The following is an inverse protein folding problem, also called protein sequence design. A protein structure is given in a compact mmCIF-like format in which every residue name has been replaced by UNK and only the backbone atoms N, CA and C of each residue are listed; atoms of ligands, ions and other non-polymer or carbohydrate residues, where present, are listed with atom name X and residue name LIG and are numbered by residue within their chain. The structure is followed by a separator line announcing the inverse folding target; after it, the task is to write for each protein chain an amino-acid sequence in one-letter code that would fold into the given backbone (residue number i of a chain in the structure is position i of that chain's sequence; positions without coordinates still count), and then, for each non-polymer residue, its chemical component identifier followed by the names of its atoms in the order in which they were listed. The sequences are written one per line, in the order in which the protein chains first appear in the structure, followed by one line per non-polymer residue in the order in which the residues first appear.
data_IF_912103798837
#
_entry.id   IF_912103798837
#
_cell.length_a   1.000
_cell.length_b   1.000
_cell.length_c   1.000
_cell.angle_alpha   90.00
_cell.angle_beta   90.00
_cell.angle_gamma   90.00
#
_symmetry.space_group_name_H-M   'P 1'
#
loop_
_entity.id
_entity.type
_entity.pdbx_description
1 polymer ?
#
# COMPACT_ATOMS: atom_id res chain seq x y z
N UNK A 1 -30.19 -16.63 -3.37
CA UNK A 1 -30.59 -15.19 -3.59
C UNK A 1 -30.65 -15.00 -5.10
N UNK A 2 -31.12 -14.02 -5.98
CA UNK A 2 -31.10 -14.01 -7.27
C UNK A 2 -30.26 -12.86 -7.19
N UNK A 3 -29.53 -12.16 -8.03
CA UNK A 3 -29.01 -10.95 -8.39
C UNK A 3 -29.77 -10.20 -9.26
N UNK A 4 -30.58 -9.22 -8.40
CA UNK A 4 -31.00 -8.22 -9.26
C UNK A 4 -30.32 -6.76 -9.21
N UNK A 5 -30.14 -6.85 -10.73
CA UNK A 5 -29.60 -5.30 -11.10
C UNK A 5 -30.50 -4.26 -12.06
N UNK A 6 -30.14 -2.97 -11.79
CA UNK A 6 -31.68 -2.32 -11.86
C UNK A 6 -30.88 -1.51 -13.01
N UNK A 7 -31.57 -0.69 -14.37
CA UNK A 7 -30.80 0.36 -15.14
C UNK A 7 -30.66 1.31 -14.68
N UNK A 8 -29.27 1.75 -14.61
CA UNK A 8 -28.85 3.10 -13.95
C UNK A 8 -28.98 4.25 -15.65
N UNK A 9 -29.55 3.99 -16.76
CA UNK A 9 -28.99 4.63 -17.74
C UNK A 9 -30.72 5.02 -18.69
N UNK A 10 -31.91 4.69 -17.98
CA UNK A 10 -33.22 4.23 -18.72
C UNK A 10 -34.01 5.82 -17.58
N UNK A 11 -35.30 5.76 -18.40
CA UNK A 11 -36.28 6.60 -17.66
C UNK A 11 -36.79 5.59 -17.08
N UNK A 12 -37.14 6.46 -15.59
CA UNK A 12 -38.00 4.94 -14.51
C UNK A 12 -39.65 4.65 -15.56
N UNK A 13 -40.00 3.58 -15.47
CA UNK A 13 -41.36 3.02 -15.87
C UNK A 13 -42.51 4.15 -14.71
N UNK A 14 -43.12 5.08 -14.66
CA UNK A 14 -43.85 5.66 -13.97
C UNK A 14 -43.29 6.44 -12.39
N UNK A 15 -41.56 6.44 -12.60
CA UNK A 15 -40.92 6.32 -11.09
C UNK A 15 -40.83 5.64 -10.68
N UNK A 16 -40.83 4.24 -11.10
CA UNK A 16 -40.05 3.09 -10.49
C UNK A 16 -39.21 2.69 -11.31
N UNK A 17 -38.33 2.04 -10.46
CA UNK A 17 -36.79 1.79 -11.16
C UNK A 17 -37.15 0.26 -11.01
N UNK A 18 -36.16 0.24 -12.30
CA UNK A 18 -36.39 -1.53 -13.40
C UNK A 18 -35.70 -1.72 -12.80
N UNK A 19 -35.84 -3.30 -12.30
CA UNK A 19 -35.14 -4.08 -11.97
C UNK A 19 -34.99 -5.53 -12.73
N UNK A 20 -34.00 -6.37 -13.11
CA UNK A 20 -34.02 -7.12 -14.08
C UNK A 20 -33.24 -8.21 -13.04
N UNK A 21 -33.72 -9.25 -13.16
CA UNK A 21 -32.96 -10.55 -12.39
C UNK A 21 -32.35 -11.10 -12.94
N UNK A 22 -30.84 -11.62 -12.69
CA UNK A 22 -30.06 -12.33 -13.24
C UNK A 22 -30.56 -13.90 -12.96
N UNK A 23 -30.15 -14.47 -14.03
CA UNK A 23 -30.02 -15.97 -14.10
C UNK A 23 -29.19 -16.73 -12.95
N UNK A 24 -28.06 -15.86 -12.51
CA UNK A 24 -27.64 -16.26 -11.58
C UNK A 24 -28.25 -16.83 -9.93
N UNK A 25 -28.31 -17.88 -9.79
CA UNK A 25 -28.65 -18.48 -8.46
C UNK A 25 -27.59 -18.23 -7.25
N UNK A 26 -27.06 -17.38 -6.08
CA UNK A 26 -26.54 -17.72 -4.98
C UNK A 26 -26.87 -18.24 -4.38
N UNK A 27 -26.91 -19.92 -3.66
CA UNK A 27 -27.87 -21.02 -2.50
C UNK A 27 -27.14 -21.30 -1.97
N UNK A 28 -27.16 -20.96 -0.45
CA UNK A 28 -26.25 -21.09 0.75
C UNK A 28 -27.37 -21.81 1.44
N UNK A 29 -26.94 -23.31 1.75
CA UNK A 29 -27.94 -24.63 2.73
C UNK A 29 -26.60 -24.73 3.62
N UNK A 30 -27.67 -25.36 4.23
CA UNK A 30 -27.08 -25.71 5.45
C UNK A 30 -25.65 -26.47 5.23
N UNK A 31 -25.68 -27.69 3.93
CA UNK A 31 -24.53 -28.25 3.75
C UNK A 31 -22.76 -27.44 3.48
N UNK A 32 -23.39 -26.42 3.03
CA UNK A 32 -22.74 -25.46 2.44
C UNK A 32 -22.22 -24.36 3.05
N UNK A 33 -23.33 -23.85 4.09
CA UNK A 33 -22.81 -22.74 5.35
C UNK A 33 -21.86 -22.45 5.52
N UNK A 34 -20.76 -23.40 5.99
CA UNK A 34 -19.76 -23.32 6.56
C UNK A 34 -18.43 -22.91 5.76
N UNK A 35 -18.69 -23.39 4.43
CA UNK A 35 -17.71 -23.06 3.45
C UNK A 35 -18.21 -21.81 2.78
N UNK A 36 -19.28 -20.92 2.35
CA UNK A 36 -19.71 -19.85 2.31
C UNK A 36 -18.80 -18.78 3.12
N UNK A 37 -19.52 -19.23 4.84
CA UNK A 37 -18.88 -18.18 5.81
C UNK A 37 -17.31 -18.26 5.63
N UNK A 38 -16.18 -19.07 5.45
CA UNK A 38 -14.75 -18.96 5.29
C UNK A 38 -14.56 -18.07 3.82
N UNK A 39 -15.44 -18.73 2.82
CA UNK A 39 -14.95 -17.84 1.95
C UNK A 39 -15.42 -16.25 2.06
N UNK A 40 -16.56 -16.12 2.89
CA UNK A 40 -16.28 -14.57 3.16
C UNK A 40 -15.51 -13.71 3.64
N UNK A 41 -15.09 -14.56 4.75
CA UNK A 41 -13.84 -13.94 5.55
C UNK A 41 -12.49 -14.00 4.59
N UNK A 42 -12.32 -15.33 3.84
CA UNK A 42 -11.53 -14.57 3.27
C UNK A 42 -11.23 -13.30 2.39
N UNK A 43 -12.23 -13.26 1.78
CA UNK A 43 -12.53 -12.00 1.12
C UNK A 43 -12.71 -10.95 1.55
N UNK A 44 -13.26 -10.28 2.74
CA UNK A 44 -13.24 -9.68 3.38
C UNK A 44 -11.97 -9.33 4.13
N UNK A 45 -10.81 -10.46 4.01
CA UNK A 45 -9.33 -10.21 4.64
C UNK A 45 -8.89 -9.78 3.22
N UNK A 46 -9.15 -10.57 2.37
CA UNK A 46 -8.53 -9.81 1.61
C UNK A 46 -8.69 -8.20 0.75
N UNK A 47 -9.61 -8.29 1.16
CA UNK A 47 -10.63 -6.58 1.02
C UNK A 47 -9.26 -5.64 1.84
N UNK A 48 -9.33 -5.67 3.12
CA UNK A 48 -8.70 -5.25 3.99
C UNK A 48 -6.95 -5.32 4.06
N UNK A 49 -6.45 -6.32 3.41
CA UNK A 49 -5.34 -5.88 3.02
C UNK A 49 -5.04 -5.10 1.44
N UNK A 50 -5.76 -5.30 0.90
CA UNK A 50 -5.54 -4.11 -0.02
C UNK A 50 -6.06 -2.61 0.31
N UNK A 51 -6.91 -2.36 1.18
CA UNK A 51 -7.01 -1.39 1.96
C UNK A 51 -5.43 -0.78 2.74
N UNK A 52 -5.24 -1.31 3.59
CA UNK A 52 -3.97 -1.47 4.27
C UNK A 52 -3.02 -1.10 3.34
N UNK A 53 -2.42 -1.69 2.06
CA UNK A 53 -1.56 -1.47 1.26
C UNK A 53 -1.30 0.19 0.78
N UNK A 54 -2.78 0.04 0.23
CA UNK A 54 -3.04 1.86 -0.34
C UNK A 54 -2.64 2.83 0.85
N UNK A 55 -3.23 2.60 1.79
CA UNK A 55 -3.17 3.32 3.29
C UNK A 55 -1.78 3.34 3.42
N UNK A 56 -0.75 2.57 3.71
CA UNK A 56 0.75 2.49 3.76
C UNK A 56 1.14 3.14 3.05
N UNK A 57 1.28 3.34 1.51
CA UNK A 57 1.98 3.43 0.17
C UNK A 57 1.24 5.32 0.65
N UNK A 58 0.07 5.47 1.16
CA UNK A 58 -0.30 6.98 0.95
C UNK A 58 0.37 7.68 2.34
N UNK A 59 0.34 6.83 3.50
CA UNK A 59 1.45 7.59 4.71
C UNK A 59 2.41 7.65 4.14
N UNK A 60 3.16 7.05 3.69
CA UNK A 60 4.68 7.11 3.04
C UNK A 60 5.01 8.42 2.16
N UNK A 61 4.14 8.51 0.92
CA UNK A 61 3.68 9.50 0.42
C UNK A 61 3.79 11.11 0.94
N UNK A 62 2.76 10.99 1.67
CA UNK A 62 2.58 12.23 2.75
C UNK A 62 3.39 12.50 3.34
N UNK A 63 4.58 11.47 4.00
CA UNK A 63 5.78 11.55 5.50
C UNK A 63 7.13 12.18 4.08
N UNK A 64 7.11 11.82 2.96
CA UNK A 64 8.05 11.99 2.01
C UNK A 64 7.99 13.74 1.30
N UNK A 65 6.40 13.57 1.57
CA UNK A 65 5.84 14.95 0.91
C UNK A 65 6.32 16.21 2.20
N UNK A 66 5.74 15.81 3.02
CA UNK A 66 6.25 16.77 4.51
C UNK A 66 7.88 16.83 4.32
N UNK A 67 8.37 15.76 4.65
CA UNK A 67 10.08 15.87 4.51
C UNK A 67 10.34 17.30 3.49
N UNK A 68 10.09 17.11 2.11
CA UNK A 68 11.23 17.41 1.18
C UNK A 68 10.51 18.92 1.26
N UNK A 69 9.20 19.23 1.17
CA UNK A 69 8.41 20.89 2.19
C UNK A 69 9.37 21.66 2.80
N UNK A 70 10.24 20.53 3.56
CA UNK A 70 10.64 21.97 4.83
C UNK A 70 12.54 21.37 4.41
N UNK A 71 12.67 20.54 3.63
CA UNK A 71 14.32 20.47 3.16
C UNK A 71 14.43 20.49 1.75
N UNK A 72 13.73 21.67 1.25
CA UNK A 72 13.54 21.41 -0.03
C UNK A 72 14.78 21.35 -1.17
N UNK A 73 16.01 21.57 -0.38
CA UNK A 73 17.58 21.67 -0.91
C UNK A 73 18.15 20.14 -1.09
N UNK A 74 17.33 19.01 -0.23
CA UNK A 74 17.77 17.83 -0.28
C UNK A 74 16.95 17.30 -0.96
N UNK A 75 15.96 17.63 -1.53
CA UNK A 75 14.75 17.06 -2.77
C UNK A 75 15.37 16.77 -3.76
N UNK A 76 16.19 18.48 -3.76
CA UNK A 76 16.46 18.43 -5.75
C UNK A 76 17.63 17.79 -5.77
N UNK A 77 18.76 17.85 -4.86
CA UNK A 77 19.67 16.75 -4.79
C UNK A 77 19.26 14.87 -5.16
N UNK A 78 18.22 14.71 -4.48
CA UNK A 78 17.98 13.68 -4.61
C UNK A 78 17.34 12.87 -5.52
N UNK A 79 16.71 14.34 -6.52
CA UNK A 79 16.08 13.91 -8.02
C UNK A 79 17.06 14.55 -9.11
N UNK A 80 17.70 15.05 -8.55
CA UNK A 80 19.43 15.70 -9.95
C UNK A 80 19.69 14.37 -10.52
N UNK A 81 19.45 13.30 -9.41
CA UNK A 81 20.19 12.17 -10.28
C UNK A 81 19.71 11.23 -11.43
N UNK A 82 18.44 11.92 -11.35
CA UNK A 82 17.65 10.93 -12.05
C UNK A 82 16.89 11.62 -13.34
N UNK A 83 16.90 12.86 -13.53
CA UNK A 83 16.09 13.39 -14.70
C UNK A 83 16.90 14.04 -15.66
N UNK A 84 17.37 13.47 -16.59
CA UNK A 84 18.03 14.09 -17.57
C UNK A 84 17.18 15.15 -18.59
N UNK A 85 15.84 15.16 -17.93
CA UNK A 85 15.04 16.69 -18.07
C UNK A 85 15.03 17.60 -17.76
N UNK A 86 15.62 18.66 -17.21
CA UNK A 86 16.23 19.77 -16.67
C UNK A 86 15.05 20.68 -16.37
N UNK A 87 14.31 21.05 -17.55
CA UNK A 87 13.68 22.15 -17.55
C UNK A 87 12.22 22.25 -17.35
N UNK A 88 11.64 21.15 -16.82
CA UNK A 88 10.30 21.05 -16.34
C UNK A 88 10.22 21.47 -14.81
N UNK A 89 11.32 20.73 -14.04
CA UNK A 89 11.42 20.62 -12.90
C UNK A 89 11.97 21.76 -12.19
N UNK A 90 13.27 22.52 -12.94
CA UNK A 90 13.51 24.04 -12.57
C UNK A 90 12.21 25.21 -12.57
N UNK A 91 11.35 25.00 -13.49
CA UNK A 91 10.50 26.00 -13.81
C UNK A 91 9.53 25.68 -12.55
N UNK A 92 9.10 24.13 -12.15
CA UNK A 92 8.08 23.74 -11.13
C UNK A 92 8.52 24.39 -10.07
N UNK A 93 9.57 24.10 -9.65
CA UNK A 93 10.40 24.56 -8.70
C UNK A 93 11.02 26.01 -8.08
N UNK A 94 11.28 26.63 -9.28
CA UNK A 94 10.93 28.39 -9.44
C UNK A 94 10.17 28.80 -8.98
N UNK A 95 8.67 28.10 -9.46
CA UNK A 95 6.66 28.47 -8.81
C UNK A 95 6.81 28.24 -7.61
N UNK A 96 7.37 26.85 -6.84
CA UNK A 96 7.10 26.48 -5.99
C UNK A 96 8.22 27.62 -5.12
N UNK A 97 9.01 28.08 -5.35
CA UNK A 97 10.13 28.96 -4.60
C UNK A 97 9.37 29.83 -4.53
N UNK A 98 8.92 30.63 -5.05
CA UNK A 98 8.38 32.11 -5.56
C UNK A 98 7.21 32.47 -4.76
N UNK A 99 6.06 31.23 -4.93
CA UNK A 99 4.57 30.91 -4.84
C UNK A 99 4.86 30.32 -2.90
N UNK A 100 5.20 31.14 -1.71
CA UNK A 100 4.82 31.27 -0.71
C UNK A 100 3.54 30.67 -0.27
N UNK A 101 2.50 30.86 -0.80
CA UNK A 101 1.03 31.04 -0.78
C UNK A 101 0.69 29.48 -1.14
N UNK A 102 -1.02 29.16 -1.05
CA UNK A 102 -1.26 27.81 -0.87
C UNK A 102 -1.28 27.58 -2.91
N UNK A 103 -1.25 27.93 -3.76
CA UNK A 103 -1.15 27.63 -4.91
C UNK A 103 0.31 26.65 -4.96
N UNK A 104 1.34 27.10 -4.09
CA UNK A 104 2.66 26.12 -4.60
C UNK A 104 2.75 25.53 -3.82
N UNK A 105 1.92 24.89 -2.58
CA UNK A 105 1.13 23.52 -1.86
C UNK A 105 0.34 22.75 -2.89
N UNK A 106 -0.56 23.08 -3.95
CA UNK A 106 -1.09 22.78 -4.28
C UNK A 106 -0.05 21.49 -5.66
N UNK A 107 0.51 22.20 -6.52
CA UNK A 107 1.98 21.69 -7.04
C UNK A 107 3.11 21.24 -6.93
N UNK A 108 2.96 20.72 -5.16
CA UNK A 108 3.95 20.23 -4.78
C UNK A 108 3.04 19.06 -4.25
N UNK A 109 1.73 19.24 -4.05
CA UNK A 109 0.74 17.52 -3.55
C UNK A 109 0.79 17.11 -4.72
N UNK A 110 0.76 18.12 -5.61
CA UNK A 110 0.47 17.17 -7.18
C UNK A 110 1.35 16.26 -7.81
N UNK A 111 2.82 16.84 -7.55
CA UNK A 111 3.96 16.28 -7.71
C UNK A 111 4.79 15.16 -7.28
N UNK A 112 3.82 15.19 -6.11
CA UNK A 112 4.29 14.07 -5.14
C UNK A 112 3.54 13.32 -5.22
N UNK A 113 1.98 13.40 -5.74
CA UNK A 113 1.36 12.77 -6.43
C UNK A 113 1.48 11.90 -7.49
N UNK A 114 2.41 12.65 -8.28
CA UNK A 114 3.28 12.24 -9.53
C UNK A 114 4.45 11.76 -8.94
N UNK A 115 5.20 11.55 -8.33
CA UNK A 115 6.13 10.95 -7.76
C UNK A 115 6.11 9.50 -8.29
N UNK A 116 6.32 9.62 -9.49
CA UNK A 116 6.59 8.36 -9.83
C UNK A 116 7.09 7.02 -9.69
N UNK A 117 6.23 6.44 -8.65
CA UNK A 117 6.58 5.22 -8.39
C UNK A 117 6.74 4.46 -9.58
N UNK A 118 7.78 3.91 -9.98
CA UNK A 118 7.82 3.09 -10.76
C UNK A 118 6.95 1.86 -10.70
N UNK A 119 7.01 1.11 -11.24
CA UNK A 119 6.14 -0.32 -11.11
C UNK A 119 6.85 -1.22 -9.37
N UNK A 120 5.59 -1.24 -8.81
CA UNK A 120 5.97 -1.57 -7.20
C UNK A 120 6.24 -0.55 -6.07
N UNK A 121 6.42 1.05 -6.39
CA UNK A 121 6.87 2.08 -5.16
C UNK A 121 7.97 1.23 -4.69
N UNK A 122 8.89 1.14 -5.51
CA UNK A 122 10.32 0.62 -5.08
C UNK A 122 11.46 1.89 -4.87
N UNK A 123 10.57 2.47 -5.60
CA UNK A 123 11.03 4.20 -5.02
C UNK A 123 11.32 4.70 -3.85
N UNK A 124 10.27 4.37 -3.20
CA UNK A 124 9.71 4.77 -2.28
C UNK A 124 11.05 4.45 -0.66
N UNK A 125 11.18 3.35 -1.00
CA UNK A 125 12.17 2.90 -0.28
C UNK A 125 13.79 3.14 0.11
N UNK A 126 13.94 3.59 -1.51
CA UNK A 126 14.87 3.95 -1.80
C UNK A 126 15.22 5.94 -1.13
N UNK A 127 14.15 6.36 -1.26
CA UNK A 127 14.24 7.22 -0.67
C UNK A 127 14.28 7.77 0.29
N UNK A 128 13.62 7.17 1.22
CA UNK A 128 13.56 6.75 2.52
C UNK A 128 14.73 6.71 3.39
N UNK A 129 15.00 5.46 2.76
CA UNK A 129 16.97 5.09 3.41
C UNK A 129 18.30 6.24 2.71
N UNK A 130 17.25 7.34 1.78
CA UNK A 130 18.64 8.24 1.63
C UNK A 130 18.59 9.47 2.56
N UNK A 131 17.45 9.69 3.08
CA UNK A 131 16.35 10.16 3.80
C UNK A 131 17.59 9.94 5.51
N UNK A 132 16.95 8.81 5.48
CA UNK A 132 17.46 8.35 7.20
C UNK A 132 18.61 7.11 7.37
N UNK A 133 19.31 7.70 7.59
CA UNK A 133 20.47 6.31 7.91
C UNK A 133 20.16 4.94 8.88
N UNK A 134 19.53 5.59 10.07
CA UNK A 134 18.76 4.68 10.67
C UNK A 134 17.48 3.84 10.21
N UNK A 135 16.76 4.67 9.65
CA UNK A 135 15.98 3.95 8.42
C UNK A 135 16.43 2.54 8.04
N UNK A 136 17.69 3.33 7.12
CA UNK A 136 18.08 2.18 6.19
C UNK A 136 18.94 1.04 7.07
N UNK A 137 19.26 1.06 8.54
CA UNK A 137 19.61 0.16 9.55
C UNK A 137 18.67 -0.77 9.86
N UNK A 138 17.54 -0.32 10.43
CA UNK A 138 16.30 -1.06 10.98
C UNK A 138 15.91 -1.51 9.93
N UNK A 139 15.63 -1.50 8.76
CA UNK A 139 15.06 -1.87 7.85
C UNK A 139 15.21 -3.45 8.01
N UNK A 140 16.84 -3.69 7.91
CA UNK A 140 17.62 -4.67 8.05
C UNK A 140 17.35 -5.83 9.47
N UNK A 141 17.99 -4.74 10.55
CA UNK A 141 18.55 -4.77 11.43
C UNK A 141 16.65 -4.38 12.70
N UNK A 142 16.03 -5.37 12.57
CA UNK A 142 14.94 -5.34 13.80
C UNK A 142 14.54 -6.66 14.42
N UNK A 143 13.64 -6.43 15.48
CA UNK A 143 13.36 -7.74 16.60
C UNK A 143 12.61 -8.54 15.63
N UNK A 144 12.03 -8.17 14.74
CA UNK A 144 11.11 -9.53 13.59
C UNK A 144 12.40 -9.84 12.81
N UNK A 145 13.52 -9.68 13.24
CA UNK A 145 14.86 -10.41 11.98
C UNK A 145 14.20 -10.21 10.38
N UNK A 146 13.09 -9.50 10.20
CA UNK A 146 12.59 -9.89 8.78
C UNK A 146 13.09 -8.25 7.80
N UNK A 147 13.25 -8.47 6.45
CA UNK A 147 13.88 -7.58 5.51
C UNK A 147 12.20 -6.68 5.51
N UNK A 148 12.44 -5.72 5.89
CA UNK A 148 11.35 -5.14 5.84
C UNK A 148 10.98 -3.97 4.37
N UNK A 149 11.78 -4.12 2.92
CA UNK A 149 11.76 -4.02 1.61
C UNK A 149 11.10 -5.11 1.17
N UNK A 150 12.04 -6.29 1.69
CA UNK A 150 11.28 -7.42 1.09
C UNK A 150 9.89 -7.86 1.63
N UNK A 151 9.40 -7.43 2.72
CA UNK A 151 8.13 -7.28 3.16
C UNK A 151 7.06 -6.65 2.39
N UNK A 152 7.15 -5.42 1.88
CA UNK A 152 6.83 -4.73 1.15
C UNK A 152 6.48 -5.39 -0.58
N UNK A 153 7.79 -5.66 -0.63
CA UNK A 153 7.53 -5.98 -2.26
C UNK A 153 6.84 -7.39 -2.24
N UNK A 154 6.28 -8.47 -1.12
CA UNK A 154 5.81 -9.40 -1.31
C UNK A 154 4.47 -9.11 -0.86
N UNK A 155 3.80 -7.59 -0.04
CA UNK A 155 3.01 -7.32 0.37
C UNK A 155 2.32 -6.74 -1.04
N UNK A 156 3.39 -5.65 -1.53
CA UNK A 156 2.65 -5.40 -2.81
C UNK A 156 2.39 -6.29 -4.19
N UNK A 157 3.25 -7.51 -4.36
CA UNK A 157 2.80 -8.28 -5.31
C UNK A 157 1.73 -9.67 -4.70
N UNK A 158 1.07 -9.69 -3.15
CA UNK A 158 0.08 -10.45 -3.02
C UNK A 158 -0.98 -9.57 -3.24
N UNK A 159 -1.04 -7.88 -3.35
CA UNK A 159 -2.16 -7.02 -3.47
C UNK A 159 -2.15 -7.42 -5.24
N UNK A 160 -1.47 -7.52 -5.64
CA UNK A 160 -1.88 -7.49 -7.31
C UNK A 160 -1.93 -8.78 -7.58
N UNK A 161 -1.75 -10.23 -6.85
CA UNK A 161 -2.26 -11.63 -7.43
C UNK A 161 -3.96 -11.10 -6.95
N UNK A 162 -4.24 -10.62 -5.29
CA UNK A 162 -5.29 -10.70 -5.13
C UNK A 162 -6.47 -10.10 -6.60
N UNK A 163 -5.75 -8.65 -6.69
CA UNK A 163 -6.99 -7.63 -7.71
C UNK A 163 -6.98 -8.33 -9.22
N UNK A 164 -5.90 -8.65 -9.57
CA UNK A 164 -5.94 -9.24 -11.00
C UNK A 164 -5.77 -10.66 -11.23
N UNK A 165 -5.33 -11.88 -10.25
CA UNK A 165 -5.45 -13.18 -10.40
C UNK A 165 -6.52 -13.70 -10.01
N UNK A 166 -7.42 -13.23 -8.83
CA UNK A 166 -8.51 -13.97 -8.12
C UNK A 166 -7.78 -14.75 -7.26
N UNK A 167 -6.59 -14.12 -6.83
CA UNK A 167 -5.70 -14.61 -5.98
C UNK A 167 -5.15 -15.61 -5.57
N UNK A 168 -4.91 -16.37 -7.51
CA UNK A 168 -4.32 -17.48 -7.12
C UNK A 168 -2.92 -17.52 -8.04
N UNK A 169 -2.46 -17.68 -7.47
CA UNK A 169 -0.23 -18.37 -7.34
C UNK A 169 -0.02 -18.90 -8.52
N UNK A 170 0.88 -18.26 -9.32
CA UNK A 170 1.52 -18.76 -10.37
C UNK A 170 2.87 -19.63 -10.45
N UNK A 171 3.62 -20.32 -10.68
CA UNK A 171 4.76 -20.94 -10.13
C UNK A 171 5.44 -19.81 -11.24
N UNK A 172 5.64 -19.53 -12.21
CA UNK A 172 6.35 -18.18 -12.75
C UNK A 172 6.54 -16.94 -11.49
N UNK A 173 5.42 -16.66 -10.74
CA UNK A 173 5.82 -16.23 -9.77
C UNK A 173 6.16 -15.86 -8.30
N UNK A 174 6.13 -17.99 -8.02
CA UNK A 174 7.17 -17.99 -7.18
C UNK A 174 8.46 -18.25 -7.27
N UNK A 175 9.24 -18.53 -8.38
CA UNK A 175 10.41 -18.55 -8.85
C UNK A 175 11.13 -17.11 -9.33
N UNK A 176 10.14 -16.24 -9.24
CA UNK A 176 10.52 -14.89 -9.10
C UNK A 176 10.92 -14.25 -7.56
N UNK A 177 11.00 -14.96 -6.55
CA UNK A 177 11.20 -14.76 -5.45
C UNK A 177 12.04 -14.86 -5.03
N UNK A 178 12.94 -14.27 -4.01
CA UNK A 178 13.90 -14.80 -3.53
C UNK A 178 13.61 -15.65 -2.37
N UNK A 179 14.74 -16.19 -1.20
CA UNK A 179 14.52 -17.25 -0.15
C UNK A 179 13.71 -16.46 0.66
N UNK A 180 13.91 -15.33 0.97
CA UNK A 180 13.14 -14.44 1.98
C UNK A 180 12.17 -14.22 1.62
N UNK A 181 11.88 -13.42 0.40
CA UNK A 181 10.63 -12.98 0.33
C UNK A 181 9.85 -14.68 -0.13
N UNK A 182 10.07 -15.75 0.08
CA UNK A 182 9.18 -16.87 0.15
C UNK A 182 8.71 -17.16 1.64
N UNK A 183 9.96 -17.18 2.13
CA UNK A 183 9.36 -16.94 3.69
C UNK A 183 8.21 -16.19 4.18
N UNK A 184 8.26 -14.74 4.01
CA UNK A 184 7.27 -13.65 4.13
C UNK A 184 5.98 -14.03 3.52
N UNK A 185 6.39 -14.60 2.11
CA UNK A 185 5.12 -15.04 1.21
C UNK A 185 4.12 -16.23 2.51
N UNK A 186 5.07 -16.83 3.31
CA UNK A 186 3.95 -17.97 3.91
C UNK A 186 2.80 -17.28 4.84
N UNK A 187 3.14 -16.05 5.19
CA UNK A 187 1.98 -15.31 5.81
C UNK A 187 1.08 -15.43 4.92
N UNK A 188 1.08 -14.84 3.81
CA UNK A 188 -0.01 -14.35 2.84
C UNK A 188 -0.68 -15.82 2.03
N UNK A 189 -0.25 -16.84 2.16
CA UNK A 189 -0.52 -18.14 1.37
C UNK A 189 -0.84 -19.28 2.23
N UNK A 190 -1.50 -19.97 1.56
CA UNK A 190 -2.27 -21.07 2.56
C UNK A 190 -1.20 -22.35 1.30
N UNK A 191 -0.37 -22.99 2.00
CA UNK A 191 0.38 -23.92 1.39
C UNK A 191 -0.62 -24.76 0.22
N UNK A 192 -1.33 -25.25 0.60
CA UNK A 192 -1.98 -26.19 0.25
C UNK A 192 -2.68 -25.94 -1.73
N UNK A 193 -3.37 -25.05 -1.44
CA UNK A 193 -4.23 -24.17 -2.42
C UNK A 193 -3.80 -23.27 -3.71
N UNK A 194 -2.20 -23.52 -3.43
CA UNK A 194 -1.44 -22.16 -4.57
C UNK A 194 -2.07 -20.85 -4.89
N UNK A 195 -3.03 -20.68 -3.21
CA UNK A 195 -4.24 -19.77 -3.27
C UNK A 195 -3.40 -18.21 -2.12
N UNK A 196 -3.72 -17.03 -2.67
CA UNK A 196 -3.53 -16.20 -1.06
C UNK A 196 -5.04 -16.56 -0.60
N UNK A 197 -4.94 -17.23 0.61
CA UNK A 197 -6.22 -17.24 1.55
C UNK A 197 -5.38 -17.01 3.00
N UNK A 198 -6.40 -15.55 3.33
CA UNK A 198 -6.08 -14.78 4.62
C UNK A 198 -6.89 -15.25 5.73
N UNK A 199 -6.27 -16.10 6.45
CA UNK A 199 -7.21 -16.40 7.45
C UNK A 199 -7.23 -14.86 8.66
N UNK A 200 -7.84 -14.72 9.40
CA UNK A 200 -8.07 -13.35 10.16
C UNK A 200 -7.42 -13.40 11.10
N UNK A 201 -6.18 -14.19 11.57
CA UNK A 201 -5.07 -14.38 12.27
C UNK A 201 -4.12 -13.84 11.72
N UNK A 202 -4.08 -14.40 10.32
CA UNK A 202 -2.53 -14.12 9.10
C UNK A 202 -2.81 -12.67 8.74
N UNK A 203 -4.08 -12.39 8.74
CA UNK A 203 -4.56 -10.88 8.46
C UNK A 203 -4.49 -10.24 9.44
N UNK A 204 -4.48 -10.03 11.14
CA UNK A 204 -4.40 -9.24 11.85
C UNK A 204 -2.60 -9.29 12.38
N UNK A 205 -1.26 -10.63 12.10
CA UNK A 205 -0.15 -10.38 11.77
C UNK A 205 0.07 -9.70 10.68
N UNK A 206 -0.08 -9.44 10.07
CA UNK A 206 0.34 -8.66 9.03
C UNK A 206 0.09 -6.93 8.57
N UNK A 207 -1.60 -6.99 9.62
CA UNK A 207 -1.76 -5.58 9.95
C UNK A 207 -0.65 -4.94 11.19
N UNK A 208 -0.11 -6.00 12.18
CA UNK A 208 0.77 -5.44 13.03
C UNK A 208 1.72 -5.38 12.52
N UNK A 209 2.49 -5.81 11.77
CA UNK A 209 3.90 -5.82 10.68
C UNK A 209 3.56 -4.81 10.07
N UNK A 210 2.79 -4.45 9.53
CA UNK A 210 2.75 -3.03 8.70
C UNK A 210 2.53 -1.47 9.67
N UNK A 211 1.89 -1.70 10.82
CA UNK A 211 1.84 -0.27 11.57
C UNK A 211 3.52 -0.09 12.59
N UNK A 212 3.41 -1.52 12.83
CA UNK A 212 5.08 -1.58 13.50
C UNK A 212 6.12 -1.01 12.18
N UNK A 213 5.98 -1.62 10.58
CA UNK A 213 6.73 -0.53 10.07
C UNK A 213 6.64 0.96 10.02
N UNK A 214 5.32 1.28 10.04
CA UNK A 214 5.08 2.68 9.69
C UNK A 214 5.65 3.49 11.07
N UNK A 215 6.06 2.93 11.92
CA UNK A 215 5.80 3.35 13.58
C UNK A 215 7.85 3.86 13.14
N UNK A 216 8.25 2.64 12.78
CA UNK A 216 9.84 2.51 12.43
C UNK A 216 10.02 3.59 11.80
N UNK A 217 9.29 3.90 10.50
CA UNK A 217 9.48 5.02 9.68
C UNK A 217 9.63 6.34 10.73
N UNK A 218 8.55 6.53 11.14
CA UNK A 218 7.94 7.91 11.92
C UNK A 218 9.36 8.13 12.70
N UNK A 219 9.81 6.79 13.43
CA UNK A 219 10.47 6.36 14.99
C UNK A 219 11.94 7.19 14.17
N UNK A 220 12.67 6.37 13.15
CA UNK A 220 14.06 6.71 12.41
C UNK A 220 14.01 8.53 12.02
N UNK A 221 12.79 9.01 11.11
CA UNK A 221 13.12 10.24 10.85
C UNK A 221 12.82 11.53 11.72
N UNK A 222 11.62 11.00 12.56
CA UNK A 222 12.03 11.41 13.85
C UNK A 222 13.58 12.27 14.71
N UNK A 223 14.40 10.62 14.52
CA UNK A 223 15.75 10.75 15.60
C UNK A 223 16.80 11.63 14.26
N UNK A 224 16.45 11.38 12.93
CA UNK A 224 16.94 12.33 12.25
C UNK A 224 16.76 13.69 12.29
N UNK A 225 15.45 14.47 12.79
CA UNK A 225 15.29 15.62 12.58
C UNK A 225 15.47 15.90 13.72
N UNK A 226 16.02 15.33 15.06
CA UNK A 226 16.20 15.73 16.24
C UNK A 226 14.84 15.85 17.30
N UNK A 227 14.10 15.07 16.52
CA UNK A 227 12.58 14.62 17.29
C UNK A 227 12.11 14.06 18.11
N UNK A 228 11.76 14.00 19.57
CA UNK A 228 11.22 12.97 20.52
C UNK A 228 10.12 12.14 19.73
N UNK A 229 10.61 10.80 19.45
CA UNK A 229 9.67 10.13 19.22
C UNK A 229 9.22 9.25 20.27
N UNK A 230 9.36 8.92 21.43
CA UNK A 230 8.64 9.00 22.60
C UNK A 230 7.33 9.31 23.17
N UNK A 231 6.63 9.82 21.82
CA UNK A 231 5.41 10.54 21.75
C UNK A 231 4.24 9.41 22.86
N UNK A 232 4.29 8.26 22.58
CA UNK A 232 3.27 7.11 22.47
C UNK A 232 3.70 6.63 23.86
N UNK A 233 4.73 7.11 24.93
CA UNK A 233 5.45 6.43 26.08
C UNK A 233 4.02 6.55 27.20
N UNK A 234 3.42 8.03 27.05
CA UNK A 234 2.78 8.38 28.30
C UNK A 234 1.08 8.41 27.38
N UNK A 235 0.58 8.09 26.15
CA UNK A 235 -0.41 7.37 26.06
C UNK A 235 -1.03 6.14 26.32
N UNK A 236 -1.53 6.06 27.60
CA UNK A 236 -1.99 5.05 28.36
C UNK A 236 -3.62 4.98 27.56
#
# INVERSE_FOLDING_TARGET
TRLIISDLSGPTDKGFLLYYPTDGEYKVTLSNYNEQTQNLIFDYSSFILLQAYESFTVFCKSLLSQYFSLYNNQAFRLRAVRLKKQNILTHFFKTLINNKGNEGKKDFNYFMENIYCGKNNSNLFKYLRKISGHYKQFEIVNNKKINLSDFYKVFAISRHVITHNGSKITDKLKGGLSKNQLKIFTYFINKECNKIELTQEKLSHILVLISEQAFLIYKSFSIESGLNWKILKNMK
#
